data_IF_329610771379
#
_entry.id   IF_329610771379
#
_cell.length_a   1.000
_cell.length_b   1.000
_cell.length_c   1.000
_cell.angle_alpha   90.00
_cell.angle_beta   90.00
_cell.angle_gamma   90.00
#
_symmetry.space_group_name_H-M   'P 1'
#
loop_
_entity.id
_entity.type
_entity.pdbx_description
1 polymer ?
#
# COMPACT_ATOMS: atom_id res chain seq x y z
N UNK A 1 -18.58 15.75 -19.73
CA UNK A 1 -17.73 15.00 -19.17
C UNK A 1 -17.03 15.76 -17.58
N UNK A 2 -17.27 14.95 -17.00
CA UNK A 2 -16.85 15.03 -15.55
C UNK A 2 -15.15 15.63 -15.64
N UNK A 3 -14.93 16.45 -15.03
CA UNK A 3 -12.96 15.87 -14.54
C UNK A 3 -12.75 15.05 -13.80
N UNK A 4 -11.76 14.64 -13.76
CA UNK A 4 -11.20 13.73 -12.74
C UNK A 4 -9.87 13.85 -12.55
N UNK A 5 -9.54 14.38 -11.23
CA UNK A 5 -8.19 14.94 -10.77
C UNK A 5 -7.75 14.21 -9.59
N UNK A 6 -6.48 14.10 -9.16
CA UNK A 6 -5.94 14.71 -8.38
C UNK A 6 -6.28 15.36 -7.42
N UNK A 7 -5.84 15.18 -5.86
CA UNK A 7 -6.19 15.96 -4.54
C UNK A 7 -5.57 17.51 -4.79
N UNK A 8 -4.61 17.44 -5.90
CA UNK A 8 -3.62 18.77 -6.42
C UNK A 8 -3.91 19.06 -7.50
N UNK A 9 -5.19 18.73 -8.35
CA UNK A 9 -5.93 19.42 -9.34
C UNK A 9 -5.15 18.99 -10.88
N UNK A 10 -4.00 17.53 -10.43
CA UNK A 10 -3.61 16.83 -11.86
C UNK A 10 -4.78 16.45 -12.50
N UNK A 11 -4.88 16.32 -13.95
CA UNK A 11 -6.11 16.12 -14.55
C UNK A 11 -5.96 14.68 -14.90
N UNK A 12 -6.32 13.91 -14.57
CA UNK A 12 -6.57 12.06 -14.90
C UNK A 12 -6.56 11.46 -16.04
N UNK A 13 -5.96 10.54 -16.54
CA UNK A 13 -6.61 9.96 -17.50
C UNK A 13 -8.34 9.59 -17.42
N UNK A 14 -9.30 9.71 -18.14
CA UNK A 14 -10.58 8.49 -17.89
C UNK A 14 -10.30 7.28 -17.27
N UNK A 15 -10.60 6.49 -16.32
CA UNK A 15 -11.03 5.62 -16.01
C UNK A 15 -12.00 4.99 -16.21
N UNK A 16 -12.71 4.03 -16.27
CA UNK A 16 -13.97 3.22 -16.04
C UNK A 16 -13.99 2.88 -14.45
N UNK A 17 -14.76 3.66 -13.88
CA UNK A 17 -14.75 3.37 -12.21
C UNK A 17 -15.51 2.66 -11.67
N UNK A 18 -16.41 2.02 -13.13
CA UNK A 18 -17.69 0.86 -12.59
C UNK A 18 -16.75 -0.48 -12.69
N UNK A 19 -16.14 -0.46 -13.89
CA UNK A 19 -15.02 -1.79 -13.67
C UNK A 19 -14.38 -1.47 -12.79
N UNK A 20 -13.55 -0.20 -12.72
CA UNK A 20 -12.32 -0.49 -11.37
C UNK A 20 -12.99 -1.46 -9.95
N UNK A 21 -13.72 -0.62 -9.56
CA UNK A 21 -15.03 -0.90 -8.49
C UNK A 21 -15.29 -2.62 -8.62
N UNK A 22 -15.65 -3.41 -9.68
CA UNK A 22 -15.98 -4.75 -9.94
C UNK A 22 -14.33 -5.21 -9.83
N UNK A 23 -13.27 -4.79 -10.48
CA UNK A 23 -12.20 -5.82 -10.37
C UNK A 23 -11.78 -5.80 -8.93
N UNK A 24 -11.88 -4.80 -8.29
CA UNK A 24 -11.27 -4.60 -7.06
C UNK A 24 -12.21 -5.08 -6.43
N UNK A 25 -13.63 -5.30 -6.00
CA UNK A 25 -13.96 -6.64 -5.72
C UNK A 25 -13.63 -7.60 -5.44
N UNK A 26 -13.93 -8.25 -6.82
CA UNK A 26 -13.38 -9.37 -6.80
C UNK A 26 -12.21 -9.58 -6.71
N UNK A 27 -11.21 -8.95 -6.92
CA UNK A 27 -9.94 -9.10 -6.71
C UNK A 27 -9.39 -9.44 -5.14
N UNK A 28 -10.09 -8.10 -4.05
CA UNK A 28 -9.91 -7.94 -2.78
C UNK A 28 -10.63 -9.57 -1.86
N UNK A 29 -11.95 -9.36 -2.57
CA UNK A 29 -12.75 -10.78 -2.17
C UNK A 29 -12.29 -11.76 -2.15
N UNK A 30 -11.64 -12.31 -3.18
CA UNK A 30 -10.81 -13.49 -3.29
C UNK A 30 -9.39 -13.68 -2.16
N UNK A 31 -9.10 -12.55 -2.32
CA UNK A 31 -7.58 -12.29 -1.57
C UNK A 31 -7.88 -12.58 0.01
N UNK A 32 -9.11 -11.83 0.46
CA UNK A 32 -9.27 -12.17 2.00
C UNK A 32 -9.78 -13.32 2.14
N UNK A 33 -10.68 -13.86 0.90
CA UNK A 33 -11.50 -15.71 1.52
C UNK A 33 -10.13 -16.19 1.74
N UNK A 34 -9.17 -16.71 0.93
CA UNK A 34 -7.87 -17.20 0.37
C UNK A 34 -7.07 -17.29 1.77
N UNK A 35 -7.02 -15.64 2.33
CA UNK A 35 -6.15 -15.60 3.32
C UNK A 35 -7.12 -15.73 4.93
N UNK A 36 -7.89 -15.59 4.76
CA UNK A 36 -9.22 -16.29 5.68
C UNK A 36 -8.88 -17.70 6.40
N UNK A 37 -9.10 -18.45 4.92
CA UNK A 37 -8.92 -19.95 5.10
C UNK A 37 -7.79 -20.26 5.32
N UNK A 38 -6.30 -19.47 5.19
CA UNK A 38 -5.04 -20.57 5.49
C UNK A 38 -4.01 -19.82 6.29
N UNK A 39 -4.72 -18.66 6.70
CA UNK A 39 -4.34 -18.07 7.96
C UNK A 39 -4.58 -18.22 9.65
N UNK A 40 -4.25 -17.95 10.53
CA UNK A 40 -4.69 -17.91 11.74
C UNK A 40 -5.33 -16.69 12.25
N UNK A 41 -4.73 -15.09 11.41
CA UNK A 41 -5.56 -14.26 11.87
C UNK A 41 -5.21 -13.33 10.18
N UNK A 42 -5.86 -12.82 10.27
CA UNK A 42 -6.20 -11.16 8.84
C UNK A 42 -6.50 -10.48 9.34
N UNK A 43 -5.27 -9.29 8.94
CA UNK A 43 -5.82 -7.82 9.15
C UNK A 43 -5.40 -6.98 7.94
N UNK A 44 -6.71 -6.39 7.95
CA UNK A 44 -6.10 -5.37 5.83
C UNK A 44 -6.11 -3.88 6.93
N UNK A 45 -4.55 -3.41 6.29
CA UNK A 45 -4.26 -1.91 6.30
C UNK A 45 -4.20 -1.13 5.20
N UNK A 46 -4.87 0.04 4.96
CA UNK A 46 -5.13 0.91 4.26
C UNK A 46 -4.52 2.62 4.50
N UNK A 47 -4.24 3.06 3.58
CA UNK A 47 -3.50 4.42 3.37
C UNK A 47 -4.04 4.92 2.37
N UNK A 48 -4.82 6.01 2.48
CA UNK A 48 -5.67 6.55 0.96
C UNK A 48 -4.40 7.24 0.44
N UNK A 49 -4.44 7.27 -0.74
CA UNK A 49 -3.69 7.61 -1.59
C UNK A 49 -3.98 9.31 -2.47
N UNK A 50 -3.41 9.59 -3.18
CA UNK A 50 -3.74 10.96 -3.75
C UNK A 50 -4.51 11.09 -4.90
N UNK A 51 -4.88 9.93 -5.28
CA UNK A 51 -6.02 9.67 -6.54
C UNK A 51 -7.45 8.77 -6.02
N UNK A 52 -7.61 8.24 -4.97
CA UNK A 52 -8.50 7.74 -3.68
C UNK A 52 -9.16 7.65 -2.88
N UNK A 53 -8.20 8.55 -2.22
CA UNK A 53 -8.63 9.22 -0.24
C UNK A 53 -9.90 8.69 0.29
N UNK A 54 -10.86 9.16 -0.09
CA UNK A 54 -12.33 9.16 0.31
C UNK A 54 -12.71 8.43 -0.23
N UNK A 55 -12.67 7.67 -1.65
CA UNK A 55 -13.21 6.11 -1.82
C UNK A 55 -12.37 4.65 -1.73
N UNK A 56 -11.01 5.20 -1.38
CA UNK A 56 -10.60 3.86 -1.05
C UNK A 56 -10.70 3.81 0.81
N UNK A 57 -11.26 5.14 1.65
CA UNK A 57 -11.63 4.67 3.02
C UNK A 57 -13.27 3.98 2.55
N UNK A 58 -14.25 4.69 2.09
CA UNK A 58 -15.44 4.04 1.76
C UNK A 58 -15.64 2.43 1.26
N UNK A 59 -14.61 2.37 0.13
CA UNK A 59 -14.21 0.74 0.19
C UNK A 59 -13.94 -0.18 1.32
N UNK A 60 -12.80 0.24 1.90
CA UNK A 60 -12.58 -0.62 3.14
C UNK A 60 -13.46 -0.94 3.90
N UNK A 61 -14.06 0.40 4.29
CA UNK A 61 -15.46 0.50 5.51
C UNK A 61 -16.22 -0.55 5.03
N UNK A 62 -16.26 -0.59 3.51
CA UNK A 62 -17.44 -1.75 3.15
C UNK A 62 -16.93 -3.60 3.56
N UNK A 63 -15.00 -3.41 3.19
CA UNK A 63 -14.51 -4.80 3.78
C UNK A 63 -15.32 -5.09 5.51
N UNK A 64 -14.85 -4.17 6.01
CA UNK A 64 -15.49 -4.01 7.51
C UNK A 64 -16.20 -4.45 7.95
N UNK A 65 -17.55 -4.37 6.99
CA UNK A 65 -19.14 -4.29 7.69
C UNK A 65 -19.44 -6.13 6.91
N UNK A 66 -18.27 -6.58 5.85
CA UNK A 66 -18.05 -7.73 4.79
C UNK A 66 -17.79 -8.75 5.63
N UNK A 67 -16.75 -8.86 6.20
CA UNK A 67 -15.77 -9.73 7.03
C UNK A 67 -15.46 -9.45 8.73
N UNK A 68 -16.35 -9.57 9.36
CA UNK A 68 -16.75 -9.39 10.47
C UNK A 68 -15.73 -10.19 11.32
N UNK A 69 -15.26 -11.34 10.79
CA UNK A 69 -13.61 -12.34 11.30
C UNK A 69 -12.18 -11.51 10.89
N UNK A 70 -11.94 -10.65 10.13
CA UNK A 70 -10.73 -9.83 9.44
C UNK A 70 -10.82 -8.35 10.48
N UNK A 71 -9.78 -8.21 10.97
CA UNK A 71 -9.46 -6.56 11.88
C UNK A 71 -9.07 -6.11 10.34
N UNK A 72 -10.16 -4.98 10.25
CA UNK A 72 -9.60 -4.26 9.40
C UNK A 72 -9.62 -2.81 10.00
N UNK A 73 -8.17 -1.96 9.84
CA UNK A 73 -7.98 -0.94 10.30
C UNK A 73 -8.08 0.09 9.10
N UNK A 74 -9.34 0.54 8.93
CA UNK A 74 -9.22 1.73 8.14
C UNK A 74 -8.88 3.09 8.80
N UNK A 75 -8.29 4.01 8.47
CA UNK A 75 -8.19 5.39 8.49
C UNK A 75 -8.22 6.55 7.37
N UNK A 76 -8.73 7.99 8.17
CA UNK A 76 -8.18 9.18 7.56
C UNK A 76 -7.71 9.72 7.73
N UNK A 77 -6.41 8.82 8.36
CA UNK A 77 -4.78 9.44 8.05
C UNK A 77 -3.96 9.06 6.97
N UNK A 78 -2.86 10.07 7.13
CA UNK A 78 -2.31 9.94 5.62
C UNK A 78 -1.00 8.48 6.69
N UNK A 79 -0.98 8.05 7.36
CA UNK A 79 -0.33 7.10 8.34
C UNK A 79 -0.74 5.92 9.04
N UNK A 80 -0.44 4.76 8.73
CA UNK A 80 -0.96 3.68 9.67
C UNK A 80 0.51 2.81 9.83
N UNK A 81 0.90 2.30 11.67
CA UNK A 81 1.59 1.43 11.63
C UNK A 81 0.88 0.41 13.32
N UNK A 82 1.51 -1.04 12.77
CA UNK A 82 1.44 -2.10 13.38
C UNK A 82 3.09 -3.09 13.45
N UNK A 83 2.65 -4.09 14.04
CA UNK A 83 3.85 -4.64 14.33
C UNK A 83 3.42 -6.11 14.38
N UNK A 84 4.54 -6.98 13.52
CA UNK A 84 5.18 -8.29 13.94
C UNK A 84 5.71 -8.74 14.56
N UNK A 85 5.93 -8.95 15.59
CA UNK A 85 6.77 -9.08 17.07
C UNK A 85 7.23 -8.24 16.76
N UNK A 86 8.65 -7.93 16.86
CA UNK A 86 9.56 -6.81 17.33
C UNK A 86 10.27 -6.02 15.49
N UNK A 87 9.26 -6.31 14.54
CA UNK A 87 9.10 -5.36 13.22
C UNK A 87 7.92 -4.62 13.55
N UNK A 88 8.35 -3.65 12.93
CA UNK A 88 7.59 -2.11 13.19
C UNK A 88 7.40 -2.19 11.36
N UNK A 89 5.89 -2.25 10.95
CA UNK A 89 5.80 -1.70 9.55
C UNK A 89 4.79 -0.72 9.87
N UNK A 90 5.26 0.18 8.85
CA UNK A 90 5.12 1.28 9.02
C UNK A 90 4.40 2.23 7.66
N UNK A 91 3.16 2.36 7.53
CA UNK A 91 2.49 2.58 6.21
C UNK A 91 2.00 3.79 5.80
N UNK A 92 2.60 4.60 4.34
CA UNK A 92 2.00 5.93 3.93
C UNK A 92 1.80 6.14 2.35
N UNK A 93 1.57 6.99 1.97
CA UNK A 93 0.90 6.97 0.28
C UNK A 93 1.91 7.26 -0.05
N UNK A 94 3.27 8.28 0.35
CA UNK A 94 4.21 9.04 -0.10
C UNK A 94 4.21 10.27 -1.14
N UNK A 95 3.12 11.07 -1.27
CA UNK A 95 2.64 11.98 -1.95
C UNK A 95 3.30 13.26 -0.81
N UNK A 96 2.69 13.30 0.06
CA UNK A 96 3.28 13.75 0.91
C UNK A 96 4.14 13.67 2.11
N UNK A 97 5.03 14.65 2.58
CA UNK A 97 5.92 14.74 3.83
C UNK A 97 7.17 13.19 3.61
N UNK A 98 7.08 12.91 2.49
CA UNK A 98 7.93 11.43 2.07
C UNK A 98 9.53 11.41 3.24
N UNK A 99 9.90 12.72 2.39
CA UNK A 99 11.47 13.04 3.51
C UNK A 99 11.54 12.56 5.36
N UNK A 100 10.04 13.62 5.86
CA UNK A 100 9.96 13.14 7.31
C UNK A 100 9.12 12.15 8.27
N UNK A 101 9.02 10.93 6.86
CA UNK A 101 8.56 10.11 7.85
C UNK A 101 9.00 9.38 8.64
N UNK A 102 10.13 8.73 8.59
CA UNK A 102 11.28 8.69 9.95
C UNK A 102 10.63 9.03 11.06
N UNK A 103 11.05 10.41 11.34
CA UNK A 103 10.75 10.60 12.28
C UNK A 103 9.13 11.22 12.75
N UNK A 104 8.18 11.51 11.60
CA UNK A 104 6.88 11.39 11.52
C UNK A 104 6.35 10.25 12.70
N UNK A 105 6.94 8.77 11.91
CA UNK A 105 6.35 7.81 12.83
C UNK A 105 6.67 7.58 14.11
N UNK A 106 8.09 8.09 14.68
CA UNK A 106 9.03 8.27 15.91
C UNK A 106 8.13 9.09 16.69
N UNK A 107 7.56 10.13 16.69
CA UNK A 107 6.89 11.07 16.88
C UNK A 107 5.46 10.20 17.22
N UNK A 108 4.61 10.23 15.98
CA UNK A 108 3.19 9.58 16.24
C UNK A 108 3.05 8.27 16.60
N UNK A 109 3.72 7.32 16.13
CA UNK A 109 3.63 5.82 16.48
C UNK A 109 4.52 5.34 17.54
N UNK A 110 5.03 6.10 18.39
CA UNK A 110 6.12 6.12 19.75
C UNK A 110 5.64 4.74 20.17
N UNK A 111 4.95 4.13 20.14
CA UNK A 111 4.48 2.42 20.78
C UNK A 111 5.16 1.17 19.86
N UNK A 112 5.12 1.88 18.60
CA UNK A 112 5.33 0.70 18.09
C UNK A 112 6.99 1.50 17.95
N UNK A 113 7.50 1.98 17.40
CA UNK A 113 9.02 2.23 16.90
C UNK A 113 9.53 2.03 18.52
N UNK A 114 9.55 2.47 19.73
CA UNK A 114 9.94 1.93 20.66
C UNK A 114 10.20 1.03 21.01
N UNK A 115 8.70 -0.28 20.15
CA UNK A 115 9.23 -2.01 20.91
C UNK A 115 9.56 -2.74 19.70
N UNK A 116 9.93 -2.19 18.15
CA UNK A 116 10.78 -2.72 17.53
C UNK A 116 11.89 -2.59 17.28
N UNK A 117 12.55 -3.36 16.23
CA UNK A 117 14.00 -2.78 16.13
C UNK A 117 13.89 -3.24 14.68
N UNK A 118 13.55 -4.05 13.41
CA UNK A 118 13.71 -3.44 12.42
C UNK A 118 12.56 -3.23 11.93
N UNK A 119 12.62 -1.83 11.26
CA UNK A 119 11.68 -0.71 11.14
C UNK A 119 11.27 -0.82 9.23
N UNK A 120 10.39 -1.01 8.64
CA UNK A 120 10.36 -0.62 7.46
C UNK A 120 9.06 0.06 7.02
N UNK A 121 9.37 1.26 6.32
CA UNK A 121 8.30 2.49 5.95
C UNK A 121 8.11 1.84 4.60
N UNK A 122 6.86 1.70 4.39
CA UNK A 122 6.32 1.29 3.02
C UNK A 122 5.53 1.91 2.52
N UNK A 123 5.98 2.57 1.28
CA UNK A 123 5.23 3.64 0.59
C UNK A 123 5.07 3.33 -0.90
N UNK A 124 4.20 4.28 -1.78
CA UNK A 124 4.01 4.08 -3.35
C UNK A 124 4.42 5.04 -4.12
N UNK A 125 3.51 5.91 -4.43
CA UNK A 125 3.05 7.55 -5.13
C UNK A 125 4.08 6.93 -6.82
N UNK A 126 5.05 6.69 -6.29
CA UNK A 126 5.72 6.81 -7.60
C UNK A 126 6.51 5.71 -8.77
N UNK A 127 5.50 4.71 -8.51
CA UNK A 127 5.19 3.41 -9.19
C UNK A 127 6.69 2.72 -9.58
N UNK A 128 7.74 3.06 -9.01
CA UNK A 128 8.92 2.01 -9.19
C UNK A 128 9.65 1.55 -8.01
N UNK A 129 10.11 0.59 -7.85
CA UNK A 129 10.57 0.32 -6.65
C UNK A 129 12.24 0.73 -6.51
N UNK A 130 12.15 1.33 -4.93
CA UNK A 130 13.25 1.66 -4.04
C UNK A 130 13.77 1.57 -2.54
N UNK A 131 14.55 0.70 -2.59
CA UNK A 131 14.92 0.33 -0.85
C UNK A 131 16.08 1.61 -0.24
N UNK A 132 15.71 1.94 0.46
CA UNK A 132 16.78 2.82 0.93
C UNK A 132 16.88 2.42 2.59
N UNK A 133 17.86 2.10 3.30
CA UNK A 133 18.10 1.43 4.64
C UNK A 133 19.20 2.98 5.14
N UNK A 134 18.70 3.69 6.17
CA UNK A 134 18.90 4.57 6.77
C UNK A 134 18.42 5.46 8.31
N UNK A 135 19.52 5.55 8.83
CA UNK A 135 19.59 5.59 10.05
C UNK A 135 18.72 4.68 11.00
N UNK A 136 19.05 3.50 10.57
CA UNK A 136 17.88 2.14 11.16
C UNK A 136 16.83 2.30 10.83
N UNK A 137 16.06 2.98 9.78
CA UNK A 137 15.02 2.55 9.27
C UNK A 137 15.15 2.16 7.53
N UNK A 138 14.21 1.39 7.44
CA UNK A 138 14.20 0.76 5.86
C UNK A 138 12.89 1.51 4.96
N UNK A 139 13.44 2.65 4.49
CA UNK A 139 12.19 2.89 3.11
C UNK A 139 11.93 2.41 2.42
N UNK A 140 11.13 1.69 2.25
CA UNK A 140 10.56 0.59 0.58
C UNK A 140 9.79 1.48 -0.03
N UNK A 141 10.34 1.94 -1.02
CA UNK A 141 8.92 2.56 -2.02
C UNK A 141 8.56 1.54 -2.75
N UNK A 142 7.49 0.73 -3.01
CA UNK A 142 6.41 -0.39 -3.92
C UNK A 142 6.69 0.51 -5.33
N UNK A 143 6.69 -1.00 -6.22
CA UNK A 143 6.02 -0.54 -7.70
C UNK A 143 4.20 -0.32 -7.99
N UNK A 144 3.95 -0.79 -8.99
CA UNK A 144 2.60 -0.40 -8.97
C UNK A 144 2.54 -1.76 -10.02
N UNK A 145 2.06 -2.48 -9.97
CA UNK A 145 0.87 -3.57 -10.41
C UNK A 145 0.67 -2.91 -11.98
N UNK A 146 0.03 -1.80 -11.99
CA UNK A 146 -1.10 -1.48 -12.98
C UNK A 146 0.10 -0.98 -14.15
N UNK A 147 -0.70 -1.98 -15.29
CA UNK A 147 -0.42 -1.17 -16.89
C UNK A 147 0.00 -0.01 -16.60
N UNK A 148 0.78 0.65 -17.60
CA UNK A 148 1.42 2.20 -17.97
C UNK A 148 0.28 2.56 -18.77
N UNK A 149 -0.18 4.05 -18.31
CA UNK A 149 -1.16 4.87 -18.29
C UNK A 149 -0.84 5.78 -19.68
N UNK A 150 -1.59 6.70 -20.52
CA UNK A 150 -1.39 7.63 -21.08
C UNK A 150 -0.38 8.67 -20.48
N UNK A 151 -0.80 9.22 -19.66
CA UNK A 151 0.33 10.14 -18.88
C UNK A 151 1.74 9.35 -18.14
N UNK A 152 1.50 7.58 -18.06
CA UNK A 152 2.70 7.68 -18.00
C UNK A 152 4.00 7.34 -19.30
N UNK A 153 3.40 6.78 -20.02
CA UNK A 153 3.76 6.52 -21.47
C UNK A 153 4.27 7.68 -21.79
N UNK A 154 3.90 8.94 -21.65
CA UNK A 154 3.75 10.10 -21.83
C UNK A 154 5.25 11.14 -21.79
N UNK A 155 5.46 10.35 -20.38
CA UNK A 155 6.65 10.51 -19.31
C UNK A 155 7.88 10.38 -19.24
N UNK A 156 7.85 8.63 -19.83
CA UNK A 156 8.67 8.04 -19.32
C UNK A 156 8.61 6.61 -18.09
N UNK A 157 7.39 6.92 -17.49
CA UNK A 157 7.18 6.32 -16.51
C UNK A 157 6.98 5.07 -16.60
N UNK A 158 7.60 4.51 -17.61
CA UNK A 158 7.11 2.96 -18.22
C UNK A 158 7.98 2.02 -18.16
N UNK A 159 9.06 1.82 -17.49
CA UNK A 159 10.20 1.08 -17.24
C UNK A 159 10.58 0.14 -16.24
N UNK A 160 9.43 0.43 -15.04
CA UNK A 160 9.58 -0.29 -13.71
C UNK A 160 8.95 -1.40 -13.79
N UNK A 161 8.99 -2.41 -13.43
CA UNK A 161 8.13 -3.30 -12.96
C UNK A 161 7.05 -3.52 -12.58
N UNK A 162 5.93 -4.31 -13.32
CA UNK A 162 4.73 -4.73 -12.61
C UNK A 162 4.46 -5.59 -11.84
N UNK A 163 4.96 -5.77 -10.61
CA UNK A 163 5.05 -6.63 -9.95
C UNK A 163 4.13 -6.13 -7.86
N UNK A 164 3.45 -7.02 -7.62
CA UNK A 164 2.69 -6.75 -6.45
C UNK A 164 3.80 -7.34 -5.89
N UNK A 165 3.91 -7.25 -4.41
CA UNK A 165 5.04 -8.17 -3.81
C UNK A 165 4.39 -9.01 -2.37
N UNK A 166 4.75 -9.69 -1.70
CA UNK A 166 4.33 -10.38 -0.57
C UNK A 166 5.61 -10.29 0.14
N UNK A 167 5.92 -10.15 1.81
CA UNK A 167 6.67 -10.18 2.74
C UNK A 167 6.56 -10.66 3.50
N UNK A 168 7.49 -11.64 4.14
CA UNK A 168 7.50 -12.85 5.06
C UNK A 168 8.40 -12.55 5.90
N UNK A 169 7.96 -12.18 7.09
CA UNK A 169 9.01 -11.47 8.40
C UNK A 169 9.06 -12.84 9.07
N UNK A 170 10.20 -13.17 9.91
CA UNK A 170 10.19 -13.88 11.34
C UNK A 170 9.88 -12.61 12.39
N UNK A 171 10.07 -12.77 13.85
CA UNK A 171 9.68 -11.97 14.97
C UNK A 171 10.79 -10.81 15.05
N UNK A 172 11.57 -10.60 13.96
CA UNK A 172 12.76 -9.27 14.14
C UNK A 172 13.35 -8.95 12.98
N UNK A 173 12.89 -9.69 11.76
CA UNK A 173 13.55 -8.76 10.73
C UNK A 173 12.64 -9.42 9.23
N UNK A 174 12.61 -9.12 8.32
CA UNK A 174 12.25 -9.33 6.82
C UNK A 174 13.22 -10.79 6.69
N UNK A 175 12.40 -11.90 6.43
CA UNK A 175 13.38 -12.97 5.81
C UNK A 175 12.93 -13.16 4.08
N UNK A 176 11.86 -12.96 3.51
CA UNK A 176 11.90 -12.99 2.14
C UNK A 176 10.57 -11.94 2.06
N UNK A 177 11.01 -11.61 -0.02
CA UNK A 177 10.34 -10.92 -0.33
C UNK A 177 10.11 -11.65 -1.77
N UNK A 178 8.53 -12.17 -1.85
CA UNK A 178 8.20 -12.95 -3.39
C UNK A 178 7.70 -11.39 -4.07
N UNK A 179 7.98 -11.73 -5.40
CA UNK A 179 7.34 -10.84 -6.46
C UNK A 179 6.33 -11.26 -7.08
N UNK A 180 5.33 -11.32 -7.06
CA UNK A 180 3.56 -11.65 -7.17
C UNK A 180 3.45 -10.79 -8.39
N UNK A 181 3.02 -11.85 -9.58
CA UNK A 181 2.52 -11.20 -10.78
C UNK A 181 3.70 -10.81 -11.62
N UNK A 182 3.44 -10.13 -12.81
CA UNK A 182 4.44 -9.91 -13.53
C UNK A 182 3.73 -10.10 -15.40
N UNK A 183 4.44 -9.32 -16.37
CA UNK A 183 4.52 -9.60 -17.34
C UNK A 183 5.09 -11.26 -17.40
N UNK A 184 4.04 -12.26 -18.08
CA UNK A 184 4.40 -13.41 -17.86
C UNK A 184 5.59 -14.07 -19.10
N UNK A 185 6.91 -14.18 -18.86
CA UNK A 185 7.49 -14.71 -20.06
C UNK A 185 6.74 -15.05 -21.01
N UNK A 186 6.35 -14.64 -22.32
CA UNK A 186 5.77 -15.27 -23.31
C UNK A 186 7.12 -16.46 -24.01
#
# INVERSE_FOLDING_TARGET
MGKTQTVHGTQLDHADTVKAWEDAKWFIDDLIEYAITNAQHVSVYAVGGNHDFDMQWAFVEGLADRYEQVDVHNTIHYRQAYRIGHVGILMAHGDVALKKLPMLFANENSDVWANTKWREIHYGHFHHEVVNDDGGVIMRQMGTPKPADGYETKNGYTMAHKVMQAFEYSDDQLKVTYNIGGESDE
#
